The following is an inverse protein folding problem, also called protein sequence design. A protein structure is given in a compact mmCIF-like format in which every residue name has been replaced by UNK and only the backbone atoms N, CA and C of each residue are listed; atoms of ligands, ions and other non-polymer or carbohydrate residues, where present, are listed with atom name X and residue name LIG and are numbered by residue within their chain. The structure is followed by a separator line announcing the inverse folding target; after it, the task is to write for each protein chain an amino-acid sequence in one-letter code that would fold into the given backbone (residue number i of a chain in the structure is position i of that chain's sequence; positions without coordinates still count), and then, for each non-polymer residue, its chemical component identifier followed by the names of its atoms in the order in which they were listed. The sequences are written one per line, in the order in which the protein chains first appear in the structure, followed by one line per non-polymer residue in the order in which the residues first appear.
data_IF_595114206370
#
_entry.id   IF_595114206370
#
_cell.length_a   1.000
_cell.length_b   1.000
_cell.length_c   1.000
_cell.angle_alpha   90.00
_cell.angle_beta   90.00
_cell.angle_gamma   90.00
#
_symmetry.space_group_name_H-M   'P 1'
#
loop_
_entity.id
_entity.type
_entity.pdbx_description
1 polymer ?
#
# COMPACT_ATOMS: atom_id res chain seq x y z
N UNK A 1 13.60 16.07 -4.48
CA UNK A 1 12.22 15.21 -4.46
C UNK A 1 12.66 13.71 -4.50
N UNK A 2 14.07 13.05 -4.16
CA UNK A 2 14.27 11.52 -4.18
C UNK A 2 13.86 10.71 -2.42
N UNK A 3 13.95 11.18 -1.95
CA UNK A 3 13.09 10.11 -0.18
C UNK A 3 11.79 9.93 -0.13
N UNK A 4 10.72 10.43 -1.19
CA UNK A 4 9.48 9.72 -1.27
C UNK A 4 9.71 8.92 -2.24
N UNK A 5 10.79 8.24 -3.29
CA UNK A 5 11.22 7.27 -4.09
C UNK A 5 11.80 6.48 -3.12
N UNK A 6 12.68 6.53 -2.41
CA UNK A 6 13.46 5.97 -1.54
C UNK A 6 12.34 5.25 -0.19
N UNK A 7 11.35 5.99 -0.01
CA UNK A 7 9.66 5.58 0.81
C UNK A 7 8.98 4.83 0.15
N UNK A 8 8.73 4.81 -1.43
CA UNK A 8 8.47 3.70 -2.12
C UNK A 8 9.14 2.64 -1.99
N UNK A 9 10.33 2.79 -2.79
CA UNK A 9 10.84 1.50 -2.86
C UNK A 9 10.91 0.58 -1.30
N UNK A 10 11.12 0.93 -0.31
CA UNK A 10 11.11 0.59 1.30
C UNK A 10 9.68 -0.16 1.58
N UNK A 11 8.71 0.56 1.49
CA UNK A 11 7.21 0.08 1.11
C UNK A 11 7.02 -0.56 0.41
N UNK A 12 7.80 -0.85 -0.85
CA UNK A 12 7.93 -1.97 -2.23
C UNK A 12 8.55 -3.15 -1.42
N UNK A 13 9.34 -3.31 -0.99
CA UNK A 13 10.06 -3.74 -0.77
C UNK A 13 9.31 -4.81 0.68
N UNK A 14 8.54 -3.84 1.67
CA UNK A 14 8.34 -4.65 2.50
C UNK A 14 6.54 -5.36 2.16
N UNK A 15 6.26 -5.02 0.91
CA UNK A 15 5.56 -5.53 0.53
C UNK A 15 5.51 -6.96 -0.21
N UNK A 16 7.11 -6.69 -0.82
CA UNK A 16 7.81 -8.26 -1.76
C UNK A 16 7.90 -9.21 -0.68
N UNK A 17 7.97 -8.64 0.54
CA UNK A 17 8.66 -9.95 1.55
C UNK A 17 6.97 -10.62 2.31
N UNK A 18 6.44 -9.22 2.84
CA UNK A 18 4.82 -10.11 2.82
C UNK A 18 4.79 -11.11 1.23
N UNK A 19 4.51 -11.01 0.44
CA UNK A 19 4.63 -11.93 -0.51
C UNK A 19 4.70 -13.03 -0.67
N UNK A 20 6.27 -13.01 -0.48
CA UNK A 20 7.35 -14.23 -0.16
C UNK A 20 6.86 -15.11 1.39
N UNK A 21 6.45 -14.18 1.94
CA UNK A 21 6.12 -15.42 3.37
C UNK A 21 4.74 -15.88 3.21
N UNK A 22 3.74 -15.05 2.25
CA UNK A 22 2.10 -15.69 1.88
C UNK A 22 2.53 -16.51 1.21
N UNK A 23 3.77 -16.69 -0.11
CA UNK A 23 3.59 -18.14 -0.81
C UNK A 23 4.17 -19.31 -0.07
N UNK A 24 5.47 -18.90 0.37
CA UNK A 24 6.11 -19.47 1.33
C UNK A 24 6.22 -20.77 2.56
N UNK A 25 5.11 -19.62 3.32
CA UNK A 25 4.63 -19.50 4.89
C UNK A 25 3.38 -18.84 5.35
N UNK A 26 2.22 -19.47 4.15
CA UNK A 26 1.10 -19.25 4.84
C UNK A 26 0.10 -19.59 6.08
N UNK A 27 0.88 -19.99 6.96
CA UNK A 27 0.47 -19.89 8.46
C UNK A 27 1.22 -18.31 9.15
N UNK A 28 2.18 -18.06 8.46
CA UNK A 28 3.10 -16.59 9.33
C UNK A 28 1.55 -15.54 8.43
N UNK A 29 1.48 -15.51 7.21
CA UNK A 29 0.46 -14.43 6.90
C UNK A 29 -0.53 -14.72 8.00
N UNK A 30 -1.34 -16.21 7.44
CA UNK A 30 -2.68 -15.75 8.37
C UNK A 30 -2.87 -15.58 10.16
N UNK A 31 -1.68 -16.03 10.42
CA UNK A 31 -1.34 -15.25 11.98
C UNK A 31 -1.01 -14.06 12.12
N UNK A 32 -0.44 -12.81 11.18
CA UNK A 32 0.09 -11.54 10.93
C UNK A 32 -1.18 -11.16 10.85
N UNK A 33 -2.10 -11.71 9.85
CA UNK A 33 -3.67 -10.83 8.89
C UNK A 33 -4.63 -11.14 9.24
N UNK A 34 -4.89 -12.47 9.11
CA UNK A 34 -6.26 -12.81 9.64
C UNK A 34 -6.14 -13.57 10.65
N UNK A 35 -5.64 -13.44 11.73
CA UNK A 35 -6.19 -14.62 12.86
C UNK A 35 -7.47 -15.40 13.27
N UNK A 36 -8.51 -14.58 12.81
CA UNK A 36 -10.05 -15.17 13.18
C UNK A 36 -10.51 -16.24 12.08
N UNK A 37 -10.15 -16.25 10.46
CA UNK A 37 -10.87 -16.87 10.10
C UNK A 37 -9.94 -18.16 9.01
N UNK A 38 -11.08 -18.83 8.80
CA UNK A 38 -9.95 -19.79 8.01
C UNK A 38 -10.32 -19.32 6.16
N UNK A 39 -9.03 -18.56 5.88
CA UNK A 39 -8.89 -18.27 4.21
C UNK A 39 -8.64 -19.54 3.79
N UNK A 40 -9.72 -19.46 2.85
CA UNK A 40 -9.40 -20.44 1.55
C UNK A 40 -7.83 -20.16 0.88
N UNK A 41 -7.13 -21.18 0.51
CA UNK A 41 -5.95 -21.11 -0.15
C UNK A 41 -5.95 -20.52 -1.49
N UNK A 42 -7.19 -20.26 -2.21
CA UNK A 42 -7.24 -19.30 -3.53
C UNK A 42 -6.99 -18.01 -2.77
N UNK A 43 -7.58 -17.54 -2.03
CA UNK A 43 -7.82 -16.34 -1.73
C UNK A 43 -6.49 -15.92 -1.41
N UNK A 44 -5.69 -16.69 -0.28
CA UNK A 44 -4.22 -16.31 0.03
C UNK A 44 -3.27 -15.98 -1.15
N UNK A 45 -3.23 -16.74 -2.32
CA UNK A 45 -2.47 -16.85 -3.49
C UNK A 45 -3.19 -15.66 -4.25
N UNK A 46 -4.26 -15.36 -4.49
CA UNK A 46 -5.28 -13.47 -5.00
C UNK A 46 -4.55 -12.98 -4.17
N UNK A 47 -4.34 -13.01 -2.86
CA UNK A 47 -4.17 -11.70 -2.55
C UNK A 47 -2.53 -11.75 -2.13
N UNK A 48 -1.83 -12.70 -2.29
CA UNK A 48 -0.05 -12.61 -2.83
C UNK A 48 -0.03 -11.94 -4.27
N UNK A 49 -0.92 -12.07 -5.53
CA UNK A 49 -0.50 -11.43 -6.78
C UNK A 49 -0.83 -10.17 -6.80
N UNK A 50 -2.38 -10.01 -6.37
CA UNK A 50 -2.49 -8.55 -5.54
C UNK A 50 -1.54 -7.72 -4.96
N UNK A 51 -0.76 -8.61 -3.77
CA UNK A 51 0.42 -7.32 -3.48
C UNK A 51 1.38 -7.31 -4.29
N UNK A 52 1.39 -8.64 -4.90
CA UNK A 52 2.62 -8.16 -6.14
C UNK A 52 2.61 -7.10 -6.98
N UNK A 53 1.85 -7.10 -7.82
CA UNK A 53 0.58 -6.10 -8.75
C UNK A 53 0.71 -4.31 -7.91
N UNK A 54 0.99 -4.61 -6.80
CA UNK A 54 0.81 -3.33 -5.92
C UNK A 54 2.12 -2.83 -5.45
N UNK A 55 3.25 -3.86 -5.93
CA UNK A 55 4.67 -3.61 -5.22
C UNK A 55 5.51 -3.29 -6.90
N UNK A 56 4.77 -3.94 -7.83
CA UNK A 56 5.37 -3.56 -9.25
C UNK A 56 5.14 -1.55 -9.00
N UNK A 57 3.81 -1.47 -8.90
CA UNK A 57 3.19 0.26 -9.26
C UNK A 57 4.27 0.39 -8.46
N UNK A 58 4.18 0.22 -6.64
CA UNK A 58 5.11 1.08 -5.85
C UNK A 58 7.19 1.36 -6.67
N UNK A 59 7.48 0.18 -6.91
CA UNK A 59 8.79 0.42 -7.57
C UNK A 59 8.77 1.36 -8.97
N UNK A 60 7.68 1.24 -9.80
CA UNK A 60 7.94 1.84 -11.04
C UNK A 60 7.70 3.17 -10.62
N UNK A 61 6.38 3.84 -9.83
CA UNK A 61 6.33 5.26 -9.60
C UNK A 61 7.44 5.63 -8.49
N UNK A 62 8.42 4.54 -8.24
CA UNK A 62 10.01 5.56 -7.52
C UNK A 62 10.65 5.63 -8.48
N UNK A 63 10.98 5.13 -9.57
CA UNK A 63 11.64 5.56 -10.79
C UNK A 63 11.38 6.28 -11.51
N UNK A 64 9.96 6.65 -11.86
CA UNK A 64 9.60 7.64 -12.40
C UNK A 64 8.41 8.47 -12.09
N UNK A 65 8.58 9.45 -10.52
CA UNK A 65 8.02 9.98 -9.70
C UNK A 65 7.37 11.28 -10.42
N UNK A 66 8.03 11.56 -12.15
CA UNK A 66 7.55 12.82 -13.07
C UNK A 66 6.68 12.05 -13.66
N UNK A 67 6.47 10.83 -13.79
CA UNK A 67 5.17 10.64 -14.38
C UNK A 67 3.65 10.49 -13.61
N UNK A 68 2.87 11.93 -14.08
CA UNK A 68 1.44 12.17 -13.19
C UNK A 68 0.55 11.09 -12.92
N UNK A 69 0.02 10.25 -14.02
CA UNK A 69 -0.48 9.04 -14.33
C UNK A 69 0.54 7.92 -13.49
N UNK A 70 1.46 7.97 -13.34
CA UNK A 70 2.25 6.41 -12.87
C UNK A 70 1.67 6.95 -11.21
N UNK A 71 2.07 7.59 -10.94
CA UNK A 71 1.95 8.76 -9.37
C UNK A 71 0.75 8.20 -9.06
N UNK A 72 -0.43 8.60 -9.87
CA UNK A 72 -2.18 8.92 -9.70
C UNK A 72 -2.35 7.30 -9.04
N UNK A 73 -1.85 6.08 -10.24
CA UNK A 73 -2.17 5.30 -10.08
C UNK A 73 -1.74 4.20 -8.53
N UNK A 74 -0.35 4.64 -8.60
CA UNK A 74 -0.21 4.26 -6.86
C UNK A 74 -0.30 4.91 -6.11
N UNK A 75 -0.86 5.94 -6.02
CA UNK A 75 -1.88 6.92 -5.08
C UNK A 75 -3.09 6.31 -4.94
N UNK A 76 -4.13 5.95 -5.90
CA UNK A 76 -4.77 5.65 -5.69
C UNK A 76 -5.08 3.60 -5.31
N UNK A 77 -4.03 2.71 -5.58
CA UNK A 77 -3.61 1.66 -4.79
C UNK A 77 -3.87 1.51 -3.73
N UNK A 78 -2.53 2.70 -2.62
CA UNK A 78 -3.21 2.63 -1.75
C UNK A 78 -4.14 2.94 -0.83
N UNK A 79 -5.03 3.95 -1.72
CA UNK A 79 -6.48 4.32 -0.94
C UNK A 79 -7.13 3.02 -1.35
N UNK A 80 -6.81 2.22 -2.27
CA UNK A 80 -8.06 0.49 -2.47
C UNK A 80 -7.37 -0.35 -1.39
N UNK A 81 -6.08 -0.05 -1.20
CA UNK A 81 -5.70 -0.90 0.49
C UNK A 81 -6.56 -0.55 1.21
N UNK A 82 -6.32 0.56 1.61
CA UNK A 82 -6.54 0.75 3.21
C UNK A 82 -8.00 1.35 3.14
N UNK A 83 -8.82 1.25 2.28
CA UNK A 83 -10.15 0.94 2.40
C UNK A 83 -10.53 -0.18 1.89
N UNK A 84 -10.00 -1.28 1.54
CA UNK A 84 -9.99 -2.89 1.68
C UNK A 84 -10.06 -2.85 3.12
N UNK A 85 -8.56 -2.68 3.78
CA UNK A 85 -8.54 -3.09 5.22
C UNK A 85 -9.25 -2.21 6.44
N UNK A 86 -9.98 -1.26 5.95
CA UNK A 86 -10.85 -0.62 6.73
C UNK A 86 -12.20 -1.50 6.72
N UNK A 87 -13.24 -1.31 5.34
CA UNK A 87 -14.02 -2.19 5.43
C UNK A 87 -14.17 -3.41 6.24
N UNK A 88 -12.87 -4.59 5.93
CA UNK A 88 -12.67 -5.92 6.24
C UNK A 88 -12.77 -5.40 7.81
N UNK A 89 -12.19 -3.94 9.02
CA UNK A 89 -12.47 -4.25 9.73
C UNK A 89 -13.91 -4.06 10.56
N UNK A 90 -14.21 -2.78 9.69
CA UNK A 90 -15.71 -2.15 9.93
C UNK A 90 -16.96 -3.03 10.01
N UNK A 91 -16.72 -3.84 8.80
CA UNK A 91 -17.83 -4.90 8.16
C UNK A 91 -17.77 -6.00 9.09
N UNK A 92 -16.46 -6.70 8.66
CA UNK A 92 -16.25 -8.16 8.25
C UNK A 92 -15.90 -8.61 9.62
N UNK A 93 -15.17 -7.88 10.45
CA UNK A 93 -14.65 -8.14 11.82
C UNK A 93 -13.36 -9.08 11.91
N UNK A 94 -13.12 -9.80 10.61
CA UNK A 94 -11.59 -10.56 10.68
C UNK A 94 -10.59 -10.06 10.95
N UNK A 95 -10.29 -8.91 11.19
CA UNK A 95 -8.74 -8.62 11.68
C UNK A 95 -8.91 -7.85 12.86
N UNK A 96 -7.61 -8.48 13.45
CA UNK A 96 -7.16 -7.71 14.65
C UNK A 96 -6.52 -6.29 14.67
N UNK A 97 -7.34 -5.56 15.53
CA UNK A 97 -6.91 -4.28 15.74
C UNK A 97 -5.49 -3.68 15.75
N UNK A 98 -4.79 -4.66 15.92
CA UNK A 98 -3.18 -4.59 15.84
C UNK A 98 -2.57 -4.78 14.29
N UNK A 99 -3.06 -5.44 13.68
CA UNK A 99 -2.65 -5.36 12.11
C UNK A 99 -3.09 -4.35 11.41
N UNK A 100 -4.78 -3.96 11.40
CA UNK A 100 -4.79 -2.72 10.76
C UNK A 100 -4.19 -1.14 10.83
N UNK A 101 -3.88 -1.23 12.53
CA UNK A 101 -2.95 0.09 13.04
C UNK A 101 -1.70 0.36 12.16
N UNK A 102 -0.90 -0.97 11.93
CA UNK A 102 0.54 -1.20 11.38
C UNK A 102 0.12 -0.84 10.17
N UNK A 103 -0.47 -1.52 8.98
CA UNK A 103 -1.48 -1.45 7.76
C UNK A 103 -1.71 0.17 7.80
N UNK A 104 -2.43 0.50 8.66
CA UNK A 104 -2.56 1.95 8.56
C UNK A 104 -1.97 3.15 8.29
N UNK A 105 -0.73 2.94 9.74
CA UNK A 105 0.14 3.67 9.56
C UNK A 105 0.84 4.27 7.82
N UNK A 106 1.30 2.40 7.93
CA UNK A 106 1.99 2.90 6.47
C UNK A 106 1.93 3.08 5.35
N UNK A 107 0.21 2.71 4.95
CA UNK A 107 -0.68 3.55 4.02
C UNK A 107 -1.10 4.78 4.28
N UNK A 108 -1.00 5.26 5.52
CA UNK A 108 -1.77 6.83 5.91
C UNK A 108 -0.38 7.63 5.88
N UNK A 109 0.59 7.33 5.88
CA UNK A 109 2.29 7.93 6.22
C UNK A 109 1.88 8.00 4.14
N UNK A 110 1.89 7.47 3.85
CA UNK A 110 2.52 6.83 2.25
C UNK A 110 1.34 7.90 1.31
N UNK A 111 0.10 8.01 2.05
CA UNK A 111 -0.97 8.62 1.18
C UNK A 111 -0.77 10.16 1.30
N UNK A 112 -0.43 10.44 3.00
CA UNK A 112 -0.29 12.13 3.35
C UNK A 112 1.21 12.56 2.47
N UNK A 113 2.42 11.77 2.75
CA UNK A 113 3.75 12.28 1.77
C UNK A 113 3.04 12.23 0.22
N UNK A 114 2.50 11.27 -0.10
CA UNK A 114 1.80 11.65 -1.75
C UNK A 114 1.03 13.09 -2.25
N UNK A 115 0.39 13.26 -1.10
CA UNK A 115 -0.46 14.55 -1.63
C UNK A 115 0.13 15.79 -0.58
N UNK A 116 1.39 15.61 -0.03
CA UNK A 116 1.76 16.93 -0.01
C UNK A 116 2.78 17.11 -0.85
N UNK A 117 2.99 16.10 -1.74
CA UNK A 117 4.21 16.66 -2.80
C UNK A 117 3.40 16.50 -3.82
N UNK A 118 2.34 16.60 -4.17
CA UNK A 118 1.21 16.50 -5.34
C UNK A 118 0.74 17.65 -5.17
N UNK A 119 1.15 18.25 -3.80
CA UNK A 119 0.34 20.14 -3.69
C UNK A 119 1.40 20.77 -3.71
N UNK A 120 2.83 20.34 -3.46
CA UNK A 120 3.77 21.48 -3.29
C UNK A 120 4.77 21.14 -5.15
N UNK A 121 3.99 20.27 -5.53
CA UNK A 121 4.43 20.49 -7.57
C UNK A 121 3.05 20.90 -8.09
N UNK A 122 1.93 21.42 -7.58
CA UNK A 122 1.30 22.87 -8.27
C UNK A 122 2.30 23.48 -8.10
N UNK A 123 2.10 24.36 -9.45
CA UNK A 123 3.33 25.49 -10.05
C UNK A 123 1.88 26.68 -8.80
N UNK A 124 2.59 27.10 -7.82
CA UNK A 124 1.45 28.27 -7.19
C UNK A 124 1.62 29.19 -8.54
N UNK A 125 0.07 29.22 -9.03
CA UNK A 125 -0.26 30.39 -10.14
C UNK A 125 -0.39 31.82 -9.37
N UNK A 126 1.03 32.08 -8.74
CA UNK A 126 1.44 33.58 -8.03
C UNK A 126 0.87 34.49 -9.63
N UNK A 127 -0.74 35.10 -8.86
CA UNK A 127 -0.65 36.35 -9.55
C UNK A 127 -0.07 37.06 -9.78
N UNK A 128 0.61 37.48 -10.59
CA UNK A 128 1.99 38.56 -11.11
C UNK A 128 0.80 39.73 -11.12
N UNK A 129 0.95 40.66 -10.33
CA UNK A 129 -0.27 42.05 -9.97
C UNK A 129 0.70 42.75 -10.90
#
# INVERSE_FOLDING_TARGET
MEALGWWLMLVGSLRLASVWFGFFDIWALRLAVFSNTTMSEVHGRTFGVWTLLTCTLCFLCAFNLENKPLYLVTFLSFIYAFGHFLTEYLFYQTMALSNLTTVGIFAGTSIIWMLLQWNSRQPTHVKRI
#
